data_IF_488279595140
#
_entry.id   IF_488279595140
#
_cell.length_a   1.000
_cell.length_b   1.000
_cell.length_c   1.000
_cell.angle_alpha   90.00
_cell.angle_beta   90.00
_cell.angle_gamma   90.00
#
_symmetry.space_group_name_H-M   'P 1'
#
loop_
_entity.id
_entity.type
_entity.pdbx_description
1 polymer ?
#
# COMPACT_ATOMS: atom_id res chain seq x y z
N UNK A 1 1.45 -11.61 -19.43
CA UNK A 1 2.69 -11.78 -17.92
C UNK A 1 3.72 -10.30 -18.15
N UNK A 2 4.26 -10.14 -18.68
CA UNK A 2 5.13 -8.76 -18.39
C UNK A 2 4.08 -7.43 -18.61
N UNK A 3 3.04 -7.31 -19.28
CA UNK A 3 3.03 -6.03 -19.03
C UNK A 3 1.90 -5.63 -17.95
N UNK A 4 1.68 -6.48 -17.31
CA UNK A 4 0.53 -5.94 -15.87
C UNK A 4 1.78 -5.77 -14.77
N UNK A 5 3.33 -6.31 -15.12
CA UNK A 5 4.04 -5.43 -13.69
C UNK A 5 4.59 -4.33 -14.08
N UNK A 6 4.96 -4.18 -15.62
CA UNK A 6 5.41 -2.97 -16.44
C UNK A 6 4.34 -1.66 -15.72
N UNK A 7 3.28 -2.18 -15.92
CA UNK A 7 2.04 -1.11 -15.39
C UNK A 7 1.87 -0.83 -13.71
N UNK A 8 2.17 -1.84 -13.06
CA UNK A 8 2.53 -1.95 -11.42
C UNK A 8 3.30 -1.68 -11.10
N UNK A 9 4.65 -0.86 -11.37
CA UNK A 9 5.53 -0.35 -11.18
C UNK A 9 5.57 1.03 -11.69
N UNK A 10 5.05 1.64 -12.78
CA UNK A 10 4.64 2.75 -12.81
C UNK A 10 3.80 3.16 -11.94
N UNK A 11 2.54 2.59 -11.58
CA UNK A 11 1.41 2.77 -10.39
C UNK A 11 2.39 3.09 -9.65
N UNK A 12 3.15 2.75 -8.83
CA UNK A 12 4.17 2.55 -7.51
C UNK A 12 4.95 3.44 -7.69
N UNK A 13 5.58 3.91 -9.23
CA UNK A 13 6.46 5.46 -8.47
C UNK A 13 5.16 6.31 -9.10
N UNK A 14 4.24 6.69 -9.28
CA UNK A 14 3.39 7.82 -8.80
C UNK A 14 2.60 7.55 -8.04
N UNK A 15 2.48 6.84 -7.08
CA UNK A 15 2.15 6.63 -5.89
C UNK A 15 3.32 7.27 -4.94
N UNK A 16 4.54 6.78 -5.13
CA UNK A 16 5.86 7.18 -4.48
C UNK A 16 6.16 8.74 -4.38
N UNK A 17 5.84 8.93 -5.72
CA UNK A 17 6.07 10.45 -6.28
C UNK A 17 4.33 11.44 -5.55
N UNK A 18 3.63 10.68 -5.26
CA UNK A 18 2.48 11.52 -4.32
C UNK A 18 2.80 11.61 -3.10
N UNK A 19 3.82 10.15 -2.22
CA UNK A 19 3.50 10.46 -0.76
C UNK A 19 4.86 11.29 -0.55
N UNK A 20 5.52 11.35 -1.29
CA UNK A 20 6.87 12.67 -1.33
C UNK A 20 6.24 14.12 -1.27
N UNK A 21 5.29 14.23 -1.90
CA UNK A 21 5.06 15.55 -2.20
C UNK A 21 4.40 16.08 -0.71
N UNK A 22 3.52 15.08 -0.85
CA UNK A 22 2.44 15.24 0.30
C UNK A 22 3.02 15.58 1.88
N UNK A 23 4.16 14.57 1.99
CA UNK A 23 5.04 14.86 2.81
C UNK A 23 5.95 16.36 2.90
N UNK A 24 6.55 17.03 1.72
CA UNK A 24 6.99 17.87 1.40
C UNK A 24 6.01 18.79 1.42
N UNK A 25 5.16 19.33 1.65
CA UNK A 25 3.91 20.01 1.88
C UNK A 25 3.47 20.17 3.00
N UNK A 26 3.68 19.46 3.69
CA UNK A 26 3.39 18.83 5.22
C UNK A 26 4.38 18.71 5.93
N UNK A 27 5.31 20.22 7.02
CA UNK A 27 6.18 19.95 7.38
C UNK A 27 6.12 19.56 8.91
N UNK A 28 4.49 19.79 9.39
CA UNK A 28 3.91 19.42 10.74
C UNK A 28 3.46 18.15 10.94
N UNK A 29 2.86 17.65 12.40
CA UNK A 29 2.79 16.34 12.58
C UNK A 29 1.60 16.27 12.76
N UNK A 30 0.64 16.42 11.30
CA UNK A 30 -0.44 16.03 11.12
C UNK A 30 -0.98 14.50 11.64
N UNK A 31 -1.56 14.43 12.30
CA UNK A 31 -2.44 12.81 12.32
C UNK A 31 -2.98 12.37 11.34
N UNK A 32 -3.81 13.44 10.59
CA UNK A 32 -4.17 13.11 9.55
C UNK A 32 -3.76 12.63 8.46
N UNK A 33 -2.24 13.34 8.02
CA UNK A 33 -1.44 13.05 7.01
C UNK A 33 -0.78 11.60 6.96
N UNK A 34 -0.06 11.32 8.94
CA UNK A 34 0.23 9.80 8.89
C UNK A 34 -0.70 9.07 8.48
N UNK A 35 -2.17 8.92 9.01
CA UNK A 35 -3.34 7.99 8.32
C UNK A 35 -3.23 7.81 6.56
N UNK A 36 -3.27 9.13 6.09
CA UNK A 36 -3.09 9.20 5.24
C UNK A 36 -2.01 8.44 4.49
N UNK A 37 -0.94 8.66 4.78
CA UNK A 37 0.63 7.72 3.90
C UNK A 37 0.72 6.38 4.51
N UNK A 38 -0.44 6.11 5.80
CA UNK A 38 -0.65 4.55 5.88
C UNK A 38 -1.68 3.54 4.59
N UNK A 39 -2.71 4.70 4.55
CA UNK A 39 -3.54 4.15 3.51
C UNK A 39 -3.15 4.34 2.31
N UNK A 40 -1.86 5.14 1.86
CA UNK A 40 -1.13 4.91 0.56
C UNK A 40 0.12 3.89 0.55
N UNK A 41 0.45 3.35 1.83
CA UNK A 41 1.78 2.42 1.83
C UNK A 41 0.39 0.76 1.65
N UNK A 42 -0.49 0.98 2.23
CA UNK A 42 -1.35 -0.09 2.12
C UNK A 42 -1.62 -0.57 0.40
N UNK A 43 -2.03 0.61 -0.15
CA UNK A 43 -2.29 0.52 -1.50
C UNK A 43 -1.11 -0.12 -2.40
N UNK A 44 0.02 0.68 -2.21
CA UNK A 44 1.41 -0.11 -2.76
C UNK A 44 1.41 -1.39 -2.05
N UNK A 45 1.57 -1.92 -1.02
CA UNK A 45 1.63 -3.11 -0.59
C UNK A 45 0.58 -4.06 -1.17
N UNK A 46 -0.36 -3.80 -1.08
CA UNK A 46 -1.71 -4.62 -2.18
C UNK A 46 -1.15 -4.81 -3.68
N UNK A 47 -0.56 -3.78 -4.12
CA UNK A 47 -0.33 -3.93 -5.76
C UNK A 47 1.27 -4.46 -5.74
N UNK A 48 1.95 -4.67 -4.85
CA UNK A 48 2.93 -5.19 -4.95
C UNK A 48 2.92 -7.04 -4.83
N UNK A 49 2.12 -7.11 -3.57
CA UNK A 49 1.47 -8.74 -3.11
C UNK A 49 0.85 -9.25 -4.61
N UNK A 50 -0.26 -8.55 -5.13
CA UNK A 50 -1.08 -9.17 -6.40
C UNK A 50 -0.42 -8.93 -7.47
N UNK A 51 0.94 -8.30 -7.66
CA UNK A 51 1.47 -8.70 -9.07
C UNK A 51 2.86 -8.68 -9.06
N UNK A 52 3.94 -8.68 -8.07
CA UNK A 52 5.11 -9.32 -8.37
C UNK A 52 5.01 -10.39 -7.16
N UNK A 53 4.20 -11.07 -6.17
CA UNK A 53 4.53 -12.20 -5.36
C UNK A 53 3.35 -12.84 -6.07
N UNK A 54 2.72 -12.91 -7.41
CA UNK A 54 1.42 -13.59 -8.32
C UNK A 54 0.77 -14.34 -7.51
N UNK A 55 0.24 -13.19 -6.18
CA UNK A 55 -1.06 -13.86 -5.60
C UNK A 55 -2.45 -13.51 -6.62
N UNK A 56 -2.43 -13.02 -7.56
CA UNK A 56 -3.21 -13.10 -8.54
C UNK A 56 -3.52 -14.90 -8.92
N UNK A 57 -2.42 -15.89 -9.29
CA UNK A 57 -2.49 -17.37 -9.53
C UNK A 57 -2.98 -18.08 -8.37
N UNK A 58 -2.76 -17.32 -6.54
CA UNK A 58 -2.86 -18.24 -5.60
C UNK A 58 -4.66 -18.15 -4.94
N UNK A 59 -4.73 -19.35 -4.32
CA UNK A 59 -5.82 -19.44 -3.51
C UNK A 59 -6.60 -18.38 -3.01
N UNK A 60 -7.80 -18.39 -2.80
CA UNK A 60 -8.75 -17.73 -2.43
C UNK A 60 -8.41 -17.63 -1.08
N UNK A 61 -8.29 -18.70 -0.01
CA UNK A 61 -7.50 -18.27 1.22
C UNK A 61 -6.32 -17.32 1.57
N UNK A 62 -5.07 -17.53 0.58
CA UNK A 62 -4.10 -16.80 0.88
C UNK A 62 -4.39 -14.90 0.33
N UNK A 63 -5.62 -14.85 -0.95
CA UNK A 63 -5.58 -13.32 -1.24
C UNK A 63 -6.70 -12.57 0.02
N UNK A 64 -7.36 -13.64 1.29
CA UNK A 64 -7.90 -13.55 1.92
C UNK A 64 -7.17 -13.35 3.06
N UNK A 65 -6.54 -13.63 3.54
CA UNK A 65 -5.73 -13.61 4.93
C UNK A 65 -4.41 -12.98 4.62
N UNK A 66 -4.10 -12.08 3.42
CA UNK A 66 -3.10 -11.16 3.15
C UNK A 66 -4.28 -10.09 3.32
N UNK A 67 -5.22 -10.12 2.61
CA UNK A 67 -6.09 -9.03 3.24
C UNK A 67 -6.62 -8.68 4.70
N UNK A 68 -6.96 -10.05 5.46
CA UNK A 68 -6.81 -9.46 7.06
C UNK A 68 -5.46 -9.49 7.73
N UNK A 69 -4.66 -9.93 7.09
CA UNK A 69 -3.52 -9.61 8.24
C UNK A 69 -3.01 -8.05 8.14
N UNK A 70 -3.26 -7.55 6.62
CA UNK A 70 -3.21 -5.85 6.18
C UNK A 70 -3.92 -5.04 6.92
N UNK A 71 -4.91 -5.52 7.24
CA UNK A 71 -6.14 -4.86 7.73
C UNK A 71 -5.76 -4.63 9.51
N UNK A 72 -5.33 -5.71 10.00
CA UNK A 72 -4.77 -5.89 11.00
C UNK A 72 -3.78 -4.94 11.52
N UNK A 73 -2.49 -5.16 10.83
CA UNK A 73 -1.66 -4.53 11.02
C UNK A 73 -1.75 -3.12 11.15
N UNK A 74 -2.83 -2.78 9.77
CA UNK A 74 -3.09 -1.61 9.93
C UNK A 74 -3.90 -0.49 10.99
N UNK A 75 -5.10 -1.54 11.69
CA UNK A 75 -5.13 -1.08 12.77
C UNK A 75 -4.95 -0.94 14.12
N UNK A 76 -3.45 -1.87 14.20
CA UNK A 76 -2.37 -1.42 14.88
C UNK A 76 -1.68 -0.48 15.04
N UNK A 77 -1.46 -0.16 13.84
CA UNK A 77 -0.24 1.36 14.09
C UNK A 77 -1.41 2.36 14.33
N UNK A 78 -2.31 2.37 13.37
CA UNK A 78 -3.70 3.68 14.16
C UNK A 78 -3.85 3.82 15.45
N UNK A 79 -3.50 2.60 16.45
CA UNK A 79 -4.15 2.53 17.75
C UNK A 79 -2.90 3.04 18.30
N UNK A 80 -2.07 2.97 17.80
CA UNK A 80 -0.80 3.76 18.10
C UNK A 80 -0.55 4.82 18.42
N UNK A 81 -0.99 5.45 16.65
CA UNK A 81 -0.74 6.62 16.63
C UNK A 81 -1.12 7.87 17.44
#
# INVERSE_FOLDING_TARGET
MKRSEESTFIALLALTLISSMVTLKNSESNTTIYALLLILWAVKFILVAFNFMELKKANLFWKVTLGFVLTLILTIILLLL
#
